data_IF_201347510377
#
_entry.id   IF_201347510377
#
_cell.length_a   1.000
_cell.length_b   1.000
_cell.length_c   1.000
_cell.angle_alpha   90.00
_cell.angle_beta   90.00
_cell.angle_gamma   90.00
#
_symmetry.space_group_name_H-M   'P 1'
#
loop_
_entity.id
_entity.type
_entity.pdbx_description
1 polymer ?
#
# COMPACT_ATOMS: atom_id res chain seq x y z
N UNK A 1 -10.48 -19.37 3.57
CA UNK A 1 -9.90 -18.06 3.51
C UNK A 1 -8.88 -17.98 4.66
N UNK A 2 -7.82 -17.42 4.41
CA UNK A 2 -6.59 -17.43 4.77
C UNK A 2 -6.95 -15.73 5.86
N UNK A 3 -7.88 -15.45 6.59
CA UNK A 3 -7.57 -14.45 7.64
C UNK A 3 -5.97 -14.17 8.28
N UNK A 4 -5.01 -13.30 7.25
CA UNK A 4 -3.40 -13.43 7.67
C UNK A 4 -3.57 -12.20 9.04
N UNK A 5 -3.20 -13.06 9.74
CA UNK A 5 -3.10 -12.61 11.20
C UNK A 5 -1.98 -11.25 11.27
N UNK A 6 -1.48 -10.60 9.89
CA UNK A 6 -0.72 -10.15 9.08
C UNK A 6 -0.60 -8.40 10.13
N UNK A 7 0.03 -7.82 11.08
CA UNK A 7 -0.14 -6.50 11.82
C UNK A 7 0.71 -6.15 10.87
N UNK A 8 -0.44 -4.95 10.66
CA UNK A 8 -0.56 -3.73 9.49
C UNK A 8 1.02 -2.73 9.58
N UNK A 9 1.95 -2.62 8.94
CA UNK A 9 3.29 -1.80 9.27
C UNK A 9 3.19 -0.33 8.37
N UNK A 10 3.98 0.54 8.55
CA UNK A 10 4.12 1.51 8.42
C UNK A 10 4.83 1.48 7.10
N UNK A 11 4.54 1.93 5.54
CA UNK A 11 5.34 2.01 4.54
C UNK A 11 4.94 0.71 3.97
N UNK A 12 3.83 0.08 4.39
CA UNK A 12 3.32 -1.13 3.69
C UNK A 12 2.93 -1.00 2.41
N UNK A 13 2.39 -1.59 1.31
CA UNK A 13 1.54 -1.66 0.17
C UNK A 13 0.51 -1.76 0.46
N UNK A 14 -0.69 -1.80 0.10
CA UNK A 14 -2.08 -2.39 0.12
C UNK A 14 -2.97 -2.29 -0.64
N UNK A 15 -4.19 -3.44 -1.03
CA UNK A 15 -4.77 -3.37 -2.48
C UNK A 15 -6.24 -3.14 -1.57
N UNK A 16 -7.23 -1.61 -1.85
CA UNK A 16 -8.61 -1.36 -1.80
C UNK A 16 -9.22 -2.52 -2.22
N UNK A 17 -10.02 -3.62 -1.23
CA UNK A 17 -10.69 -4.42 -1.96
C UNK A 17 -12.08 -4.06 -2.22
N UNK A 18 -12.34 -2.78 -1.32
CA UNK A 18 -14.34 -2.39 -0.93
C UNK A 18 -14.03 -1.15 -1.15
N UNK A 19 -15.32 -0.27 -1.98
CA UNK A 19 -15.54 1.12 -1.62
C UNK A 19 -14.97 1.85 -3.48
N UNK A 20 -14.91 3.56 -3.32
CA UNK A 20 -14.53 4.19 -4.25
C UNK A 20 -13.29 3.74 -5.07
N UNK A 21 -12.64 3.55 -4.15
CA UNK A 21 -10.88 3.16 -4.34
C UNK A 21 -10.72 1.51 -4.74
N UNK A 22 -11.75 0.62 -4.94
CA UNK A 22 -11.55 -0.64 -5.32
C UNK A 22 -10.75 -0.83 -6.05
N UNK A 23 -9.92 -1.94 -6.23
CA UNK A 23 -8.57 -2.49 -6.65
C UNK A 23 -7.11 -1.33 -7.30
N UNK A 24 -7.08 -0.24 -6.13
CA UNK A 24 -6.36 0.87 -6.17
C UNK A 24 -5.64 0.14 -5.31
N UNK A 25 -4.25 0.44 -5.55
CA UNK A 25 -2.84 0.74 -4.36
C UNK A 25 -2.52 1.83 -3.81
N UNK A 26 -2.25 1.47 -2.83
CA UNK A 26 -1.91 2.60 -1.71
C UNK A 26 -0.84 2.40 -0.43
N UNK A 27 -0.39 3.52 -0.20
CA UNK A 27 0.58 2.87 1.40
C UNK A 27 0.09 3.43 2.66
N UNK A 28 0.41 2.93 3.83
CA UNK A 28 0.21 3.03 4.93
C UNK A 28 0.90 4.04 5.66
N UNK A 29 0.77 5.16 6.11
CA UNK A 29 1.39 6.41 6.00
C UNK A 29 1.00 6.69 7.33
N UNK A 30 0.21 5.03 8.41
CA UNK A 30 -0.30 5.80 9.88
C UNK A 30 -0.94 4.44 10.46
N UNK A 31 -0.48 4.46 11.50
CA UNK A 31 -1.45 3.42 12.50
C UNK A 31 -2.37 4.36 13.31
N UNK A 32 -3.69 3.95 13.12
CA UNK A 32 -4.55 4.88 14.10
C UNK A 32 -4.93 3.57 15.48
N UNK A 33 -5.04 2.82 15.04
CA UNK A 33 -5.61 1.78 16.01
C UNK A 33 -5.87 -0.06 15.86
N UNK A 34 -6.23 -0.76 16.67
CA UNK A 34 -6.32 -2.29 15.80
C UNK A 34 -7.69 -2.17 14.20
N UNK A 35 -7.88 -1.48 13.97
CA UNK A 35 -9.03 -1.37 12.92
C UNK A 35 -8.82 -0.46 11.99
N UNK A 36 -8.19 0.64 11.96
CA UNK A 36 -7.85 1.79 11.41
C UNK A 36 -6.47 2.19 10.86
N UNK A 37 -6.53 2.66 9.72
CA UNK A 37 -4.92 2.75 9.64
C UNK A 37 -5.08 4.08 8.41
N UNK A 38 -4.62 5.22 7.89
CA UNK A 38 -4.33 5.89 7.52
C UNK A 38 -3.47 5.86 6.08
N UNK A 39 -3.84 5.88 4.63
CA UNK A 39 -3.74 5.43 3.48
C UNK A 39 -2.67 6.98 2.71
N UNK A 40 -2.41 6.65 2.00
CA UNK A 40 -2.08 7.56 1.08
C UNK A 40 -1.51 7.05 -0.72
N UNK A 41 -2.02 7.74 -1.39
CA UNK A 41 -1.07 6.90 -2.84
C UNK A 41 -0.28 8.56 -3.72
N UNK A 42 -0.29 9.28 -3.09
CA UNK A 42 0.47 10.65 -3.31
C UNK A 42 -0.06 11.43 -4.54
N UNK A 43 -1.50 10.69 -4.91
CA UNK A 43 -2.06 11.55 -6.46
C UNK A 43 -3.42 12.15 -5.77
N UNK A 44 -4.31 11.29 -5.70
CA UNK A 44 -5.31 11.70 -4.88
C UNK A 44 -5.38 11.56 -3.55
N UNK A 45 -4.86 11.03 -3.03
CA UNK A 45 -4.57 10.62 -1.10
C UNK A 45 -3.16 11.06 -1.26
N UNK A 46 -3.01 12.21 -0.81
CA UNK A 46 -1.72 13.31 -0.10
C UNK A 46 -1.31 12.90 1.20
N UNK A 47 -0.03 12.84 1.48
CA UNK A 47 0.41 12.68 2.64
C UNK A 47 -0.17 12.96 3.69
N UNK A 48 -0.27 14.80 3.67
CA UNK A 48 -0.74 15.80 4.02
C UNK A 48 -3.04 15.38 4.73
N UNK A 49 -3.37 14.67 3.71
CA UNK A 49 -4.45 14.64 3.66
C UNK A 49 -5.17 12.64 3.21
N UNK A 50 -4.51 12.48 4.40
CA UNK A 50 -4.41 10.64 3.85
C UNK A 50 -5.90 10.57 4.17
N UNK A 51 -6.52 9.17 4.02
CA UNK A 51 -7.60 8.02 3.95
C UNK A 51 -7.67 7.14 5.03
N UNK A 52 -8.28 7.82 5.71
CA UNK A 52 -8.74 6.59 7.57
C UNK A 52 -9.54 5.94 6.67
N UNK A 53 -8.62 4.63 6.63
CA UNK A 53 -9.51 3.20 6.42
C UNK A 53 -9.69 1.95 7.08
N UNK A 54 -10.94 1.48 6.99
CA UNK A 54 -10.95 0.12 7.98
C UNK A 54 -9.98 -1.14 7.29
N UNK A 55 -9.01 -1.98 8.10
CA UNK A 55 -8.34 -2.88 8.25
C UNK A 55 -9.08 -4.27 7.10
N UNK A 56 -10.06 -3.95 7.42
CA UNK A 56 -11.24 -5.40 7.11
C UNK A 56 -11.66 -4.81 6.04
N UNK A 57 -11.25 -3.77 4.90
CA UNK A 57 -11.24 -3.49 3.64
C UNK A 57 -10.13 -3.57 3.03
N UNK A 58 -9.07 -3.65 3.05
CA UNK A 58 -8.32 -3.45 2.57
C UNK A 58 -7.55 -5.32 2.82
N UNK A 59 -6.87 -5.44 1.55
CA UNK A 59 -4.90 -6.94 1.54
C UNK A 59 -4.14 -6.37 1.41
N UNK A 60 -3.98 -6.52 2.65
CA UNK A 60 -2.24 -6.63 2.89
C UNK A 60 -1.61 -7.05 2.45
N UNK A 61 -0.60 -6.27 1.42
CA UNK A 61 0.65 -7.48 0.50
C UNK A 61 2.03 -7.37 1.92
N UNK A 62 2.37 -8.30 1.07
CA UNK A 62 3.53 -8.42 2.28
C UNK A 62 4.65 -7.96 1.35
N UNK A 63 4.55 -6.76 1.23
CA UNK A 63 5.85 -5.96 0.27
C UNK A 63 5.99 -4.84 1.62
N UNK A 64 6.63 -3.78 2.20
CA UNK A 64 6.96 -2.48 2.62
C UNK A 64 8.05 -2.27 2.20
N UNK A 65 7.74 -1.00 1.27
CA UNK A 65 8.51 0.55 0.30
C UNK A 65 9.25 0.60 1.45
N UNK A 66 10.91 0.42 1.55
CA UNK A 66 11.72 0.82 2.27
C UNK A 66 12.36 2.30 2.12
N UNK A 67 11.68 3.26 0.80
CA UNK A 67 12.04 4.47 0.64
C UNK A 67 11.20 5.33 1.24
N UNK A 68 9.39 4.93 1.39
CA UNK A 68 8.22 5.18 2.36
C UNK A 68 8.64 4.97 3.86
N UNK A 69 8.98 3.78 4.27
CA UNK A 69 9.52 3.12 5.61
C UNK A 69 10.52 4.34 6.69
N UNK A 70 10.97 4.35 5.11
CA UNK A 70 12.84 5.05 5.80
C UNK A 70 12.15 6.58 6.16
N UNK A 71 11.74 7.61 5.03
CA UNK A 71 11.45 8.62 4.92
C UNK A 71 10.59 9.05 6.42
N UNK A 72 9.24 7.79 6.92
CA UNK A 72 8.45 8.35 7.90
C UNK A 72 9.07 7.95 9.04
N UNK A 73 10.41 7.16 9.51
CA UNK A 73 11.43 6.80 10.47
C UNK A 73 12.08 8.38 10.65
N UNK A 74 12.63 8.27 9.71
CA UNK A 74 13.93 9.44 9.66
C UNK A 74 12.83 11.03 10.28
N UNK A 75 12.09 11.29 9.19
CA UNK A 75 11.67 12.56 8.93
C UNK A 75 10.13 12.69 9.32
N UNK A 76 9.80 11.62 9.84
CA UNK A 76 7.78 11.73 10.55
C UNK A 76 7.13 11.88 8.78
N UNK A 77 7.37 12.50 7.58
CA UNK A 77 6.87 12.61 6.39
C UNK A 77 7.22 11.59 5.02
N UNK A 78 6.53 11.53 4.45
CA UNK A 78 7.12 11.17 2.81
C UNK A 78 6.62 12.35 1.90
N UNK A 79 6.90 12.23 1.03
CA UNK A 79 6.96 13.16 -0.13
C UNK A 79 5.82 12.61 -0.85
N UNK A 80 4.57 13.27 -1.20
CA UNK A 80 3.90 12.38 -2.79
C UNK A 80 4.36 11.92 -3.98
N UNK A 81 5.48 12.41 -4.09
CA UNK A 81 6.39 11.57 -5.50
C UNK A 81 7.01 10.55 -4.66
N UNK A 82 7.51 10.32 -3.44
CA UNK A 82 7.90 8.92 -3.09
C UNK A 82 7.16 8.13 -2.97
N UNK A 83 5.40 8.54 -2.64
CA UNK A 83 4.48 7.30 -2.52
C UNK A 83 4.35 7.11 -3.89
N UNK A 84 4.00 7.59 -4.87
CA UNK A 84 3.62 7.41 -6.15
C UNK A 84 4.74 6.44 -6.68
N UNK A 85 5.81 6.52 -6.70
CA UNK A 85 7.10 5.60 -6.68
C UNK A 85 7.09 4.37 -6.48
N UNK A 86 6.49 4.44 -4.83
CA UNK A 86 6.61 3.12 -4.48
C UNK A 86 5.47 2.07 -4.96
N UNK A 87 4.49 3.01 -4.87
CA UNK A 87 3.42 1.93 -5.62
C UNK A 87 3.51 1.63 -7.04
N UNK A 88 3.98 2.63 -8.21
CA UNK A 88 4.86 1.85 -9.24
C UNK A 88 5.23 1.56 -9.39
N UNK A 89 6.51 1.11 -8.35
CA UNK A 89 7.72 0.42 -8.75
C UNK A 89 6.95 -1.21 -7.92
N UNK A 90 6.22 -1.04 -6.94
CA UNK A 90 5.28 -2.93 -6.66
C UNK A 90 5.00 -3.15 -8.14
N UNK A 91 4.26 -1.68 -8.54
CA UNK A 91 3.18 -3.09 -9.74
C UNK A 91 4.01 -3.06 -10.70
N UNK A 92 5.35 -2.37 -11.30
CA UNK A 92 5.63 -3.19 -12.30
C UNK A 92 6.51 -4.19 -11.89
N UNK A 93 7.55 -4.03 -10.86
CA UNK A 93 8.28 -5.18 -10.18
C UNK A 93 7.66 -6.37 -10.18
N UNK A 94 6.36 -6.34 -9.49
CA UNK A 94 5.60 -7.61 -9.06
C UNK A 94 4.40 -7.86 -9.37
N UNK A 95 3.38 -7.14 -9.91
CA UNK A 95 1.99 -7.11 -10.66
C UNK A 95 2.25 -7.49 -12.39
N UNK A 96 3.05 -6.74 -12.80
CA UNK A 96 3.45 -7.23 -14.36
C UNK A 96 3.96 -8.28 -14.68
N UNK A 97 4.77 -8.50 -13.91
CA UNK A 97 5.92 -9.76 -14.03
C UNK A 97 5.25 -11.31 -13.72
N UNK A 98 4.68 -11.18 -12.91
CA UNK A 98 3.49 -12.27 -12.69
C UNK A 98 2.63 -12.63 -13.75
N UNK A 99 2.22 -11.58 -14.22
CA UNK A 99 0.94 -11.27 -15.82
C UNK A 99 2.16 -12.06 -16.69
N UNK A 100 3.40 -11.80 -16.73
CA UNK A 100 3.86 -12.44 -18.32
C UNK A 100 4.70 -14.08 -17.64
N UNK A 101 4.57 -14.16 -16.49
CA UNK A 101 5.30 -16.19 -16.13
C UNK A 101 3.81 -16.93 -16.27
N UNK A 102 2.91 -16.75 -16.45
CA UNK A 102 1.67 -17.40 -16.65
C UNK A 102 1.14 -18.44 -18.42
N UNK A 103 2.17 -17.94 -18.88
CA UNK A 103 2.39 -18.02 -20.17
C UNK A 103 2.91 -19.00 -20.54
N UNK A 104 3.03 -20.35 -20.40
CA UNK A 104 3.26 -21.58 -20.97
C UNK A 104 2.97 -22.85 -20.33
N UNK A 105 1.97 -23.44 -21.23
CA UNK A 105 1.65 -24.45 -21.07
C UNK A 105 0.70 -24.96 -22.90
N UNK A 106 1.69 -24.87 -23.06
CA UNK A 106 1.72 -25.57 -25.07
C UNK A 106 2.16 -26.78 -25.39
#
# INVERSE_FOLDING_TARGET
MKESDTVPEIGQIVRNRRGRDAEQYSVIVGIVDKRYVFLADGDKRKFDRPKRKNLAHLELIDYVSPEVKRSLEETGRVTNGKLRFAISKYVNEYVIDLKEGEQVDG
#
